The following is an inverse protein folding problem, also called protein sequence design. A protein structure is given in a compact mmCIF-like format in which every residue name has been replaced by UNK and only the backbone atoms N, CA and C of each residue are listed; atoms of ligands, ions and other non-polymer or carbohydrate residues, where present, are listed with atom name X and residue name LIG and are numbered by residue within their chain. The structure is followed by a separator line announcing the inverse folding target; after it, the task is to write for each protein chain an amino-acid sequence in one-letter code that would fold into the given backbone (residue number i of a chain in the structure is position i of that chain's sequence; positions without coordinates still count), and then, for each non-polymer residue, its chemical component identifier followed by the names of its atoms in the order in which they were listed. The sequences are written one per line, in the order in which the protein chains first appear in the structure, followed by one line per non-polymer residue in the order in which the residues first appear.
data_IF_235235214612
#
_entry.id   IF_235235214612
#
_cell.length_a   1.000
_cell.length_b   1.000
_cell.length_c   1.000
_cell.angle_alpha   90.00
_cell.angle_beta   90.00
_cell.angle_gamma   90.00
#
_symmetry.space_group_name_H-M   'P 1'
#
loop_
_entity.id
_entity.type
_entity.pdbx_description
1 polymer ?
#
# COMPACT_ATOMS: atom_id res chain seq x y z
N UNK A 1 8.73 1.97 18.73
CA UNK A 1 9.39 0.63 19.10
C UNK A 1 7.89 -0.15 19.78
N UNK A 2 6.46 0.81 20.21
CA UNK A 2 4.96 -0.06 20.32
C UNK A 2 5.17 -0.92 18.88
N UNK A 3 5.16 -0.03 17.79
CA UNK A 3 4.55 -0.95 16.53
C UNK A 3 5.30 -2.04 16.36
N UNK A 4 5.93 -1.76 16.05
CA UNK A 4 7.40 -2.75 15.62
C UNK A 4 6.71 -4.18 16.59
N UNK A 5 6.62 -3.67 17.81
CA UNK A 5 6.60 -5.22 18.35
C UNK A 5 4.47 -5.78 18.26
N UNK A 6 4.22 -4.85 18.00
CA UNK A 6 2.53 -5.55 17.28
C UNK A 6 2.81 -6.00 15.88
N UNK A 7 3.79 -5.82 15.12
CA UNK A 7 3.99 -6.31 13.69
C UNK A 7 4.71 -7.58 14.28
N UNK A 8 5.22 -7.94 15.00
CA UNK A 8 6.50 -9.24 15.08
C UNK A 8 4.90 -9.83 16.24
N UNK A 9 4.31 -9.44 16.73
CA UNK A 9 3.57 -10.44 17.88
C UNK A 9 2.33 -10.73 16.83
N UNK A 10 2.28 -10.16 15.71
CA UNK A 10 0.92 -10.78 14.55
C UNK A 10 -0.88 -10.21 14.99
N UNK A 11 -0.53 -9.77 16.22
CA UNK A 11 -2.13 -9.59 17.10
C UNK A 11 -2.52 -8.76 16.33
N UNK A 12 -4.31 -8.75 15.88
CA UNK A 12 -4.50 -8.03 15.34
C UNK A 12 -6.15 -7.78 15.98
N UNK A 13 -6.47 -6.56 16.21
CA UNK A 13 -7.44 -6.30 17.12
C UNK A 13 -8.78 -5.91 15.46
N UNK A 14 -9.67 -6.54 15.42
CA UNK A 14 -10.76 -6.28 14.63
C UNK A 14 -12.46 -5.64 15.42
N UNK A 15 -12.98 -4.37 14.75
CA UNK A 15 -14.12 -3.99 15.76
C UNK A 15 -14.94 -5.43 15.45
N UNK A 16 -16.47 -5.33 16.39
CA UNK A 16 -17.34 -6.48 16.79
C UNK A 16 -18.08 -6.59 15.21
N UNK A 17 -18.46 -5.55 14.68
CA UNK A 17 -18.89 -5.72 13.32
C UNK A 17 -18.21 -5.24 12.32
N UNK A 18 -17.06 -6.42 12.13
CA UNK A 18 -16.13 -6.21 10.93
C UNK A 18 -16.43 -7.52 9.97
N UNK A 19 -16.72 -7.01 8.36
CA UNK A 19 -17.19 -7.86 7.81
C UNK A 19 -15.91 -9.37 8.04
N UNK A 20 -16.56 -10.50 7.95
CA UNK A 20 -16.09 -11.71 7.81
C UNK A 20 -15.14 -12.30 6.93
N UNK A 21 -14.72 -11.91 5.82
CA UNK A 21 -14.25 -12.22 4.79
C UNK A 21 -13.54 -11.17 4.25
N UNK A 22 -13.48 -9.85 4.43
CA UNK A 22 -12.40 -8.69 5.02
C UNK A 22 -11.21 -9.52 6.00
N UNK A 23 -12.09 -9.62 6.90
CA UNK A 23 -11.45 -10.42 8.39
C UNK A 23 -10.38 -11.27 8.01
N UNK A 24 -11.15 -12.62 6.97
CA UNK A 24 -9.97 -13.49 6.31
C UNK A 24 -9.06 -13.18 5.68
N UNK A 25 -9.60 -12.49 4.75
CA UNK A 25 -7.94 -12.00 3.73
C UNK A 25 -7.06 -11.06 4.60
N UNK A 26 -7.34 -10.84 5.58
CA UNK A 26 -6.44 -9.55 6.43
C UNK A 26 -5.61 -10.49 7.13
N UNK A 27 -6.14 -11.59 7.59
CA UNK A 27 -5.17 -12.31 8.67
C UNK A 27 -4.45 -13.55 8.06
N UNK A 28 -4.97 -13.86 6.78
CA UNK A 28 -3.46 -14.48 5.95
C UNK A 28 -2.47 -13.46 5.04
N UNK A 29 -2.92 -12.35 4.71
CA UNK A 29 -2.02 -11.31 4.29
C UNK A 29 -1.24 -10.87 5.97
N UNK A 30 -1.27 -10.67 6.97
CA UNK A 30 -0.64 -10.59 8.46
C UNK A 30 0.08 -11.43 8.70
N UNK A 31 -0.91 -12.75 8.40
CA UNK A 31 0.42 -13.99 8.83
C UNK A 31 1.81 -14.09 9.64
N UNK A 32 2.29 -13.91 10.46
CA UNK A 32 3.57 -13.95 10.84
C UNK A 32 4.51 -15.09 10.12
N UNK A 33 3.58 -16.18 10.20
CA UNK A 33 4.23 -17.61 9.87
C UNK A 33 4.20 -17.37 8.19
N UNK A 34 5.26 -17.19 7.32
CA UNK A 34 5.76 -16.93 5.86
C UNK A 34 5.41 -18.26 5.34
N UNK A 35 4.90 -19.43 5.97
CA UNK A 35 4.80 -20.93 5.28
C UNK A 35 3.32 -20.97 4.94
N UNK A 36 2.17 -19.70 5.95
CA UNK A 36 1.15 -19.80 5.32
C UNK A 36 0.54 -18.19 5.00
N UNK A 37 1.35 -17.03 5.09
CA UNK A 37 1.20 -16.18 4.39
C UNK A 37 0.72 -15.88 3.03
N UNK A 38 -0.47 -15.65 2.59
CA UNK A 38 -0.69 -15.44 1.02
C UNK A 38 0.42 -14.85 0.38
N UNK A 39 0.56 -14.92 -0.62
CA UNK A 39 1.33 -14.06 -1.53
C UNK A 39 2.73 -14.71 -1.51
N UNK A 40 2.96 -15.48 -0.26
CA UNK A 40 4.38 -16.42 -0.87
C UNK A 40 4.19 -17.84 -0.49
N UNK A 41 2.66 -18.10 -0.63
CA UNK A 41 2.62 -19.78 -1.35
C UNK A 41 3.06 -19.79 -2.21
N UNK A 42 2.75 -21.50 -3.00
CA UNK A 42 2.71 -22.12 -4.22
C UNK A 42 2.22 -21.13 -5.25
N UNK A 43 0.87 -20.63 -5.07
CA UNK A 43 0.17 -20.21 -5.85
C UNK A 43 0.13 -18.61 -6.05
N UNK A 44 1.16 -17.81 -5.12
CA UNK A 44 1.37 -16.51 -5.32
C UNK A 44 0.22 -15.76 -5.00
N UNK A 45 0.53 -14.76 -6.26
CA UNK A 45 -1.03 -13.90 -5.99
C UNK A 45 -2.18 -14.29 -6.08
N UNK A 46 -2.53 -15.86 -6.92
CA UNK A 46 -3.73 -16.64 -6.99
C UNK A 46 -4.33 -16.99 -5.95
N UNK A 47 -3.80 -17.73 -5.01
CA UNK A 47 -4.34 -16.99 -3.12
C UNK A 47 -5.02 -15.48 -2.69
N UNK A 48 -4.32 -14.76 -3.41
CA UNK A 48 -5.36 -13.97 -2.78
C UNK A 48 -6.76 -13.46 -4.25
N UNK A 49 -6.11 -13.73 -4.61
CA UNK A 49 -7.03 -13.19 -5.84
C UNK A 49 -8.36 -13.95 -6.03
N UNK A 50 -8.31 -15.53 -5.66
CA UNK A 50 -9.38 -16.22 -5.91
C UNK A 50 -10.10 -16.46 -4.16
N UNK A 51 -9.56 -15.66 -3.14
CA UNK A 51 -10.09 -15.10 -1.62
C UNK A 51 -11.25 -15.27 -1.88
N UNK A 52 -12.45 -15.95 -1.11
CA UNK A 52 -13.86 -14.96 -0.97
C UNK A 52 -14.17 -13.86 -0.81
N UNK A 53 -13.36 -12.76 0.06
CA UNK A 53 -13.67 -11.35 -0.25
C UNK A 53 -13.53 -10.61 -1.78
N UNK A 54 -12.37 -11.43 -2.08
CA UNK A 54 -12.70 -10.87 -3.82
C UNK A 54 -13.60 -11.45 -4.93
N UNK A 55 -14.46 -12.33 -3.83
CA UNK A 55 -15.58 -13.24 -5.01
C UNK A 55 -16.36 -12.47 -6.15
N UNK A 56 -16.10 -12.28 -7.17
CA UNK A 56 -16.84 -11.62 -8.42
C UNK A 56 -16.35 -10.52 -8.56
N UNK A 57 -15.47 -10.16 -8.09
CA UNK A 57 -14.15 -9.15 -8.57
C UNK A 57 -13.59 -9.39 -10.00
N UNK A 58 -13.99 -8.61 -11.16
CA UNK A 58 -13.06 -9.15 -12.31
C UNK A 58 -11.54 -8.08 -12.93
N UNK A 59 -10.81 -9.13 -12.17
CA UNK A 59 -9.21 -8.29 -12.25
C UNK A 59 -8.84 -7.87 -13.44
N UNK A 60 -9.44 -8.11 -14.52
CA UNK A 60 -8.65 -7.94 -15.85
C UNK A 60 -9.44 -6.91 -16.19
N UNK A 61 -10.92 -6.70 -15.80
CA UNK A 61 -11.18 -5.38 -16.04
C UNK A 61 -10.40 -3.74 -15.09
N UNK A 62 -10.38 -4.39 -13.64
CA UNK A 62 -9.86 -3.32 -13.22
C UNK A 62 -8.18 -2.91 -13.85
N UNK A 63 -7.43 -3.88 -14.32
CA UNK A 63 -6.07 -3.53 -15.17
C UNK A 63 -6.69 -2.88 -16.31
N UNK A 64 -7.68 -2.84 -16.89
CA UNK A 64 -8.09 -2.11 -18.17
C UNK A 64 -8.52 -0.91 -17.54
N UNK A 65 -8.80 -0.57 -16.69
CA UNK A 65 -9.94 0.94 -15.94
C UNK A 65 -10.79 0.62 -16.40
N UNK A 66 -11.70 -0.57 -16.67
CA UNK A 66 -12.65 -0.63 -16.83
C UNK A 66 -13.87 -0.31 -16.15
N UNK A 67 -13.42 -0.90 -14.44
CA UNK A 67 -14.03 -0.52 -13.26
C UNK A 67 -14.31 0.58 -12.71
N UNK A 68 -15.23 1.05 -12.89
CA UNK A 68 -16.06 2.20 -12.35
C UNK A 68 -15.29 2.44 -10.83
N UNK A 69 -14.86 3.53 -10.52
CA UNK A 69 -14.09 3.56 -8.82
C UNK A 69 -15.12 3.74 -8.12
N UNK A 70 -15.06 3.13 -7.14
CA UNK A 70 -16.84 3.72 -5.69
C UNK A 70 -16.45 5.61 -5.67
N UNK A 71 -15.04 5.87 -5.76
CA UNK A 71 -15.01 7.11 -5.29
C UNK A 71 -14.00 7.93 -6.35
N UNK A 72 -14.85 8.75 -6.57
CA UNK A 72 -13.61 9.89 -7.78
C UNK A 72 -13.54 11.16 -7.51
N UNK A 73 -12.17 11.81 -7.08
CA UNK A 73 -12.08 12.45 -6.43
C UNK A 73 -12.55 13.81 -7.17
N UNK A 74 -12.58 14.93 -6.71
CA UNK A 74 -13.00 16.41 -7.61
C UNK A 74 -12.02 16.61 -7.92
N UNK A 75 -11.21 16.84 -9.07
CA UNK A 75 -10.36 17.86 -9.51
C UNK A 75 -10.49 18.98 -10.58
N UNK A 76 -10.83 20.20 -10.19
CA UNK A 76 -10.88 21.12 -11.30
C UNK A 76 -9.72 21.25 -12.08
N UNK A 77 -8.36 21.35 -11.68
CA UNK A 77 -7.42 21.23 -13.02
C UNK A 77 -6.20 20.88 -12.45
N UNK A 78 -5.82 20.36 -13.54
CA UNK A 78 -4.35 19.47 -13.92
C UNK A 78 -3.26 19.64 -12.64
N UNK A 79 -3.24 21.31 -12.05
CA UNK A 79 -2.83 21.27 -10.43
C UNK A 79 -3.32 21.13 -9.25
N UNK A 80 -4.64 21.17 -9.51
CA UNK A 80 -5.34 21.08 -8.38
C UNK A 80 -4.80 20.44 -6.81
N UNK A 81 -4.41 20.92 -6.06
CA UNK A 81 -4.10 20.68 -4.79
C UNK A 81 -5.38 20.67 -3.33
N UNK A 82 -6.45 21.16 -4.24
CA UNK A 82 -7.53 20.91 -3.11
C UNK A 82 -7.94 19.82 -2.11
N UNK A 83 -7.60 18.98 -2.72
CA UNK A 83 -7.89 17.45 -1.51
C UNK A 83 -6.88 16.77 -0.73
N UNK A 84 -5.34 17.97 -0.54
CA UNK A 84 -4.48 17.76 0.05
C UNK A 84 -4.59 18.84 1.02
N UNK A 85 -4.02 18.42 2.46
CA UNK A 85 -3.54 19.29 3.47
C UNK A 85 -2.82 20.47 2.70
N UNK A 86 -2.37 21.91 3.71
CA UNK A 86 -1.94 22.60 3.12
C UNK A 86 -0.59 22.64 4.29
N UNK A 87 0.93 22.71 3.56
CA UNK A 87 1.95 22.30 4.52
C UNK A 87 2.59 24.06 4.93
N UNK A 88 3.11 24.23 5.93
CA UNK A 88 3.82 25.40 5.72
C UNK A 88 4.81 24.70 4.82
N UNK A 89 5.92 25.52 4.09
CA UNK A 89 6.96 24.62 3.55
C UNK A 89 8.19 25.44 4.43
N UNK A 90 9.07 24.31 4.78
CA UNK A 90 9.75 24.89 5.43
C UNK A 90 10.84 25.60 4.46
N UNK A 91 11.49 26.86 5.30
CA UNK A 91 11.89 27.63 4.15
C UNK A 91 13.75 26.78 3.77
N UNK A 92 13.56 26.55 2.57
CA UNK A 92 14.51 25.34 1.51
C UNK A 92 15.91 26.46 2.24
N UNK A 93 16.78 26.15 2.94
CA UNK A 93 18.08 26.07 3.14
C UNK A 93 18.57 25.33 2.16
N UNK A 94 19.32 26.53 0.73
CA UNK A 94 19.91 25.31 -0.25
C UNK A 94 20.52 24.67 -0.14
N UNK A 95 20.76 23.24 -0.44
CA UNK A 95 21.40 22.10 -0.19
C UNK A 95 22.44 22.27 -0.86
N UNK A 96 23.74 22.56 0.23
CA UNK A 96 25.04 22.30 -0.77
C UNK A 96 25.19 21.51 -1.71
N UNK A 97 25.53 21.75 -2.73
CA UNK A 97 25.99 21.20 -4.22
C UNK A 97 27.12 20.28 -3.91
N UNK A 98 26.69 18.95 -3.93
CA UNK A 98 27.77 18.00 -3.83
C UNK A 98 28.76 18.18 -4.97
N UNK A 99 29.95 18.60 -4.78
CA UNK A 99 30.68 17.71 -6.54
C UNK A 99 30.27 16.68 -6.24
N UNK A 100 30.79 16.29 -8.04
CA UNK A 100 29.82 15.52 -7.73
C UNK A 100 31.19 13.54 -7.89
N UNK A 101 32.54 14.23 -7.27
CA UNK A 101 33.07 13.31 -6.85
C UNK A 101 33.00 12.97 -5.11
N UNK A 102 32.01 13.46 -4.80
CA UNK A 102 31.79 13.07 -3.51
C UNK A 102 29.99 13.20 -3.32
N UNK A 103 29.54 12.88 -4.70
CA UNK A 103 27.85 12.28 -4.70
C UNK A 103 28.23 10.74 -4.27
N UNK A 104 27.33 10.41 -2.83
CA UNK A 104 26.87 8.92 -2.15
C UNK A 104 26.01 8.79 -3.48
N UNK A 105 25.31 8.87 -4.44
CA UNK A 105 24.55 8.16 -5.10
C UNK A 105 25.33 8.25 -6.33
N UNK A 106 26.28 8.14 -7.21
CA UNK A 106 27.35 8.20 -8.12
C UNK A 106 27.35 6.96 -8.88
N UNK A 107 26.86 6.28 -8.55
CA UNK A 107 26.75 4.62 -8.54
C UNK A 107 25.70 4.11 -8.59
N UNK A 108 24.19 4.76 -8.52
CA UNK A 108 22.98 4.55 -8.16
C UNK A 108 22.45 4.49 -9.48
N UNK A 109 23.27 4.95 -10.99
CA UNK A 109 22.51 5.53 -12.11
C UNK A 109 23.91 4.51 -13.24
N UNK A 110 24.93 4.21 -12.87
CA UNK A 110 25.21 3.24 -13.64
C UNK A 110 24.61 1.96 -14.24
#
# INVERSE_FOLDING_TARGET
MKVYQKILKGKIKFPSKFDSSAKSIIKHLLDVDLTKRYGNLSKGVDDIKNHRFFKGFDWDKLLLMEIQPFYIPKVNSDGDVSNFSKYVEDDFTPVKEFKKENDPFIDWFK
#
